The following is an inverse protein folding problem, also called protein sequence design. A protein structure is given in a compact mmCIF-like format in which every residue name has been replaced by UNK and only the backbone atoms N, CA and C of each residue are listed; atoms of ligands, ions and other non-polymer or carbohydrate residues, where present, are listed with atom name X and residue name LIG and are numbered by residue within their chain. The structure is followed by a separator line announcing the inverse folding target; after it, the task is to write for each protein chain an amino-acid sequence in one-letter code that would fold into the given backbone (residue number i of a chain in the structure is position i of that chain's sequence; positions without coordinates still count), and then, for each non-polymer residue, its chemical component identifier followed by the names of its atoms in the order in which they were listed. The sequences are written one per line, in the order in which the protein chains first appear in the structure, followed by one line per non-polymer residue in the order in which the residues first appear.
data_IF_321476132240
#
_entry.id   IF_321476132240
#
_cell.length_a   1.000
_cell.length_b   1.000
_cell.length_c   1.000
_cell.angle_alpha   90.00
_cell.angle_beta   90.00
_cell.angle_gamma   90.00
#
_symmetry.space_group_name_H-M   'P 1'
#
loop_
_entity.id
_entity.type
_entity.pdbx_description
1 polymer ?
#
# COMPACT_ATOMS: atom_id res chain seq x y z
N UNK A 1 4.59 -5.39 -8.84
CA UNK A 1 5.91 -6.07 -9.55
C UNK A 1 7.31 -5.58 -8.80
N UNK A 2 7.98 -6.43 -8.66
CA UNK A 2 9.53 -5.50 -7.82
C UNK A 2 9.74 -4.54 -8.82
N UNK A 3 10.62 -3.63 -8.14
CA UNK A 3 11.16 -2.31 -8.95
C UNK A 3 12.76 -2.01 -8.20
N UNK A 4 13.70 -1.77 -9.14
CA UNK A 4 14.67 -1.51 -8.91
C UNK A 4 15.31 -0.34 -9.17
N UNK A 5 16.23 0.43 -8.55
CA UNK A 5 16.87 1.85 -9.10
C UNK A 5 18.10 1.56 -8.85
N UNK A 6 18.51 2.90 -10.19
CA UNK A 6 20.44 2.96 -10.33
C UNK A 6 20.61 4.51 -10.35
N UNK A 7 21.90 4.79 -9.58
CA UNK A 7 21.78 6.13 -9.77
C UNK A 7 22.92 6.40 -10.53
N UNK A 8 23.07 6.72 -11.99
CA UNK A 8 23.83 6.54 -13.08
C UNK A 8 24.84 8.38 -12.92
N UNK A 9 25.84 8.45 -13.36
CA UNK A 9 26.57 9.46 -14.13
C UNK A 9 27.63 9.10 -15.51
N UNK A 10 27.68 10.79 -15.71
CA UNK A 10 28.83 10.89 -16.34
C UNK A 10 29.59 11.77 -16.31
N UNK A 11 31.21 11.51 -17.14
CA UNK A 11 32.29 12.68 -16.69
C UNK A 11 32.84 12.55 -18.42
N UNK A 12 33.30 13.49 -18.08
CA UNK A 12 33.94 14.04 -20.01
C UNK A 12 35.04 14.86 -19.64
N UNK A 13 35.82 14.62 -20.65
CA UNK A 13 37.22 15.91 -21.13
C UNK A 13 36.18 17.07 -21.54
N UNK A 14 37.32 18.23 -21.02
CA UNK A 14 36.75 19.44 -21.20
C UNK A 14 36.44 19.48 -22.62
N UNK A 15 37.42 19.01 -23.32
CA UNK A 15 37.02 19.09 -24.81
C UNK A 15 36.35 18.16 -25.73
N UNK A 16 35.68 17.19 -24.79
CA UNK A 16 34.74 16.64 -25.10
C UNK A 16 34.99 15.33 -25.69
N UNK A 17 36.50 15.32 -25.79
CA UNK A 17 36.98 14.05 -26.85
C UNK A 17 36.51 12.33 -26.06
N UNK A 18 36.94 12.25 -24.63
CA UNK A 18 36.98 10.88 -24.27
C UNK A 18 35.69 11.62 -23.07
N UNK A 19 34.76 10.31 -22.64
CA UNK A 19 33.80 10.82 -21.76
C UNK A 19 33.40 8.94 -20.41
N UNK A 20 33.45 9.08 -19.79
CA UNK A 20 32.84 7.26 -19.16
C UNK A 20 31.53 7.51 -18.39
N UNK A 21 30.82 6.63 -18.64
CA UNK A 21 29.07 6.43 -18.18
C UNK A 21 29.50 5.84 -16.87
N UNK A 22 29.06 6.24 -15.56
CA UNK A 22 29.64 5.44 -14.41
C UNK A 22 28.29 4.94 -13.86
N UNK A 23 28.31 4.03 -12.90
CA UNK A 23 26.94 3.28 -12.17
C UNK A 23 27.19 3.42 -11.07
N UNK A 24 26.35 3.65 -10.45
CA UNK A 24 26.12 3.67 -8.64
C UNK A 24 26.61 4.67 -8.58
N UNK A 25 26.74 5.96 -8.29
CA UNK A 25 27.65 7.10 -8.43
C UNK A 25 27.55 7.41 -7.01
N UNK A 26 28.35 7.86 -6.08
CA UNK A 26 28.71 8.36 -5.48
C UNK A 26 27.86 9.84 -5.28
N UNK A 27 28.26 10.89 -3.99
CA UNK A 27 27.58 11.97 -4.19
C UNK A 27 28.76 13.11 -4.80
N UNK A 28 30.17 12.84 -4.54
CA UNK A 28 30.92 13.30 -4.92
C UNK A 28 31.04 13.20 -6.71
N UNK A 29 30.21 12.25 -7.47
CA UNK A 29 30.23 12.38 -8.69
C UNK A 29 29.09 12.41 -9.19
N UNK A 30 27.97 12.59 -8.32
CA UNK A 30 26.97 13.22 -9.03
C UNK A 30 27.25 14.89 -8.64
N UNK A 31 28.04 15.68 -7.76
CA UNK A 31 27.97 16.93 -7.57
C UNK A 31 28.68 17.48 -8.47
N UNK A 32 29.77 16.74 -8.87
CA UNK A 32 31.20 16.90 -9.70
C UNK A 32 31.03 16.68 -11.28
N UNK A 33 30.31 15.58 -11.41
CA UNK A 33 30.29 15.34 -13.11
C UNK A 33 29.41 16.24 -13.43
N UNK A 34 28.96 16.05 -15.40
CA UNK A 34 28.99 16.19 -16.30
C UNK A 34 27.02 16.43 -16.12
N UNK A 35 26.47 14.87 -16.15
CA UNK A 35 25.52 14.59 -15.98
C UNK A 35 25.20 13.29 -14.80
N UNK A 36 24.31 13.44 -14.24
CA UNK A 36 23.38 12.46 -13.41
C UNK A 36 22.26 12.29 -13.96
N UNK A 37 22.09 10.62 -13.51
CA UNK A 37 20.47 10.34 -13.67
C UNK A 37 19.97 9.20 -12.79
N UNK A 38 18.83 9.14 -12.09
CA UNK A 38 18.07 8.25 -11.39
C UNK A 38 16.80 7.66 -12.28
N UNK A 39 17.51 6.25 -12.45
CA UNK A 39 16.34 5.88 -13.31
C UNK A 39 15.83 4.25 -12.24
N UNK A 40 14.54 4.03 -12.07
CA UNK A 40 13.37 2.99 -11.33
C UNK A 40 12.58 2.36 -12.66
N UNK A 41 12.93 1.15 -12.64
CA UNK A 41 11.36 0.14 -13.47
C UNK A 41 11.96 -1.04 -12.78
N UNK A 42 10.96 -1.98 -13.68
CA UNK A 42 10.71 -3.54 -13.51
C UNK A 42 11.60 -3.71 -14.58
N UNK A 43 11.49 -5.45 -14.67
CA UNK A 43 12.53 -5.97 -15.73
C UNK A 43 11.33 -5.59 -16.91
N UNK A 44 10.07 -5.06 -17.25
CA UNK A 44 9.50 -4.87 -18.47
C UNK A 44 10.03 -3.48 -18.98
N UNK A 45 10.02 -2.57 -17.96
CA UNK A 45 10.22 -0.78 -18.54
C UNK A 45 10.75 -0.31 -16.93
N UNK A 46 10.59 1.06 -17.68
CA UNK A 46 11.30 2.04 -16.55
C UNK A 46 9.62 2.62 -16.08
N UNK A 47 9.91 2.87 -14.89
CA UNK A 47 8.58 3.67 -14.21
C UNK A 47 8.87 4.94 -13.12
N UNK A 48 10.00 5.45 -13.54
CA UNK A 48 10.22 7.02 -13.24
C UNK A 48 11.78 7.08 -13.78
N UNK A 49 12.21 8.28 -13.99
CA UNK A 49 13.73 8.73 -13.96
C UNK A 49 13.62 10.40 -13.69
N UNK A 50 14.71 10.38 -13.12
CA UNK A 50 15.22 11.87 -12.77
C UNK A 50 16.32 12.20 -13.71
N UNK A 51 16.42 13.59 -14.07
CA UNK A 51 18.20 13.66 -14.66
C UNK A 51 18.65 15.29 -14.58
N UNK A 52 19.65 15.23 -14.33
CA UNK A 52 20.34 16.86 -14.45
C UNK A 52 21.50 16.69 -15.35
N UNK A 53 21.27 17.54 -16.02
CA UNK A 53 22.38 17.58 -17.27
C UNK A 53 23.41 19.09 -16.89
N UNK A 54 24.59 19.10 -16.82
CA UNK A 54 25.15 20.34 -16.28
C UNK A 54 26.36 20.75 -17.65
N UNK A 55 25.58 20.04 -18.92
CA UNK A 55 26.74 20.62 -19.79
C UNK A 55 26.12 20.99 -21.15
N UNK A 56 26.37 21.43 -22.27
CA UNK A 56 25.64 22.46 -22.96
C UNK A 56 25.20 20.79 -24.06
N UNK A 57 24.45 20.13 -23.11
CA UNK A 57 24.05 18.87 -24.20
C UNK A 57 24.55 17.55 -23.78
N UNK A 58 23.64 16.64 -24.34
CA UNK A 58 24.36 15.47 -24.68
C UNK A 58 24.06 14.30 -25.97
N UNK A 59 24.51 14.15 -26.67
CA UNK A 59 24.50 13.50 -28.10
C UNK A 59 23.28 12.12 -27.77
N UNK A 60 22.74 11.52 -28.60
CA UNK A 60 21.76 10.19 -28.48
C UNK A 60 22.36 9.21 -28.09
N UNK A 61 23.30 9.12 -28.45
CA UNK A 61 24.41 7.73 -28.58
C UNK A 61 24.95 7.84 -26.94
N UNK A 62 25.35 8.71 -26.15
CA UNK A 62 25.87 8.91 -24.87
C UNK A 62 24.34 8.23 -24.28
N UNK A 63 23.17 9.06 -24.20
CA UNK A 63 22.02 8.96 -23.72
C UNK A 63 21.74 7.01 -24.18
N UNK A 64 21.72 7.05 -24.64
CA UNK A 64 21.73 5.82 -25.31
C UNK A 64 22.46 4.49 -24.11
N UNK A 65 23.75 4.84 -24.72
CA UNK A 65 24.73 4.01 -23.53
C UNK A 65 24.53 3.99 -22.38
N UNK A 66 24.64 5.21 -21.92
CA UNK A 66 24.03 5.65 -20.23
C UNK A 66 22.78 4.59 -19.80
N UNK A 67 21.35 4.69 -20.78
CA UNK A 67 20.25 3.64 -20.58
C UNK A 67 20.88 2.97 -20.07
N UNK A 68 21.36 1.75 -21.03
CA UNK A 68 21.08 0.29 -21.69
C UNK A 68 21.98 -0.41 -20.39
N UNK A 69 23.32 0.43 -19.92
CA UNK A 69 24.34 0.44 -18.63
C UNK A 69 23.44 0.72 -17.49
N UNK A 70 22.30 1.44 -17.53
CA UNK A 70 21.62 1.63 -16.14
C UNK A 70 20.44 0.48 -16.02
N UNK A 71 20.28 -0.07 -17.45
CA UNK A 71 19.07 -1.62 -17.47
C UNK A 71 20.26 -2.61 -17.16
N UNK A 72 20.90 -2.60 -16.97
CA UNK A 72 21.95 -4.05 -17.01
C UNK A 72 22.20 -3.66 -15.24
N UNK A 73 22.29 -2.33 -14.73
CA UNK A 73 22.70 -2.33 -13.17
C UNK A 73 21.27 -2.86 -12.66
N UNK A 74 20.19 -2.20 -13.22
CA UNK A 74 19.03 -2.62 -12.25
C UNK A 74 18.47 -4.10 -12.46
N UNK A 75 18.43 -4.54 -13.81
CA UNK A 75 18.28 -5.90 -13.68
C UNK A 75 19.14 -6.82 -12.70
N UNK A 76 20.35 -6.79 -12.63
CA UNK A 76 21.03 -6.76 -11.43
C UNK A 76 20.59 -6.87 -10.26
N UNK A 77 20.18 -5.67 -9.65
CA UNK A 77 19.41 -5.37 -8.79
C UNK A 77 18.36 -6.09 -8.52
N UNK A 78 17.53 -6.62 -9.23
CA UNK A 78 16.46 -7.04 -9.41
C UNK A 78 16.44 -8.30 -9.18
N UNK A 79 17.47 -9.20 -9.59
CA UNK A 79 17.65 -10.61 -9.58
C UNK A 79 18.26 -10.81 -7.95
N UNK A 80 19.11 -9.82 -7.45
CA UNK A 80 19.05 -9.70 -5.86
C UNK A 80 17.87 -9.51 -4.92
N UNK A 81 17.32 -8.46 -5.51
CA UNK A 81 16.13 -8.46 -4.72
C UNK A 81 14.96 -9.71 -5.09
N UNK A 82 15.07 -10.76 -5.95
CA UNK A 82 13.98 -11.26 -6.58
C UNK A 82 14.43 -13.01 -5.49
N UNK A 83 16.07 -13.09 -5.39
CA UNK A 83 16.93 -14.08 -4.94
C UNK A 83 16.59 -14.25 -3.30
N UNK A 84 16.35 -13.23 -2.64
CA UNK A 84 15.61 -12.81 -1.75
C UNK A 84 14.21 -12.92 -1.19
N UNK A 85 13.80 -11.96 -1.61
CA UNK A 85 12.23 -12.32 -1.85
C UNK A 85 11.57 -12.21 -3.27
N UNK A 86 11.33 -13.53 -3.38
CA UNK A 86 10.70 -13.72 -5.04
C UNK A 86 9.33 -13.41 -5.23
N UNK A 87 8.74 -13.55 -4.14
CA UNK A 87 7.23 -12.73 -3.97
C UNK A 87 6.84 -11.84 -2.64
N UNK A 88 5.49 -11.29 -3.12
CA UNK A 88 5.43 -10.38 -1.59
C UNK A 88 4.60 -11.13 -0.76
N UNK A 89 4.98 -11.38 0.35
CA UNK A 89 4.24 -12.18 1.29
C UNK A 89 2.64 -11.92 1.22
N UNK A 90 2.12 -12.80 1.69
CA UNK A 90 0.41 -13.19 1.59
C UNK A 90 -0.10 -12.35 2.85
N UNK A 91 0.53 -12.35 3.70
CA UNK A 91 0.37 -11.68 5.13
C UNK A 91 1.43 -10.96 5.94
N UNK A 92 0.82 -9.50 5.76
CA UNK A 92 1.90 -8.45 6.50
C UNK A 92 2.38 -8.86 8.06
N UNK A 93 3.47 -8.94 8.75
CA UNK A 93 3.84 -9.17 10.10
C UNK A 93 3.28 -8.82 10.84
N UNK A 94 3.24 -9.27 11.94
CA UNK A 94 2.46 -9.12 12.89
C UNK A 94 2.17 -7.92 13.73
N UNK A 95 3.13 -7.09 13.46
CA UNK A 95 3.21 -5.79 13.91
C UNK A 95 2.73 -4.77 13.07
N UNK A 96 2.69 -5.29 11.83
CA UNK A 96 2.84 -4.25 10.87
C UNK A 96 1.71 -3.14 11.02
N UNK A 97 1.05 -1.69 11.12
CA UNK A 97 -0.05 -1.17 10.90
C UNK A 97 -1.09 -2.06 10.04
N UNK A 98 -2.59 -1.90 10.14
CA UNK A 98 -3.37 -2.68 8.93
C UNK A 98 -4.32 -1.50 9.03
N UNK A 99 -5.06 -1.86 7.88
CA UNK A 99 -6.25 -1.19 7.64
C UNK A 99 -7.27 -1.74 6.84
N UNK A 100 -8.49 -1.89 7.19
CA UNK A 100 -9.46 -2.39 6.53
C UNK A 100 -10.78 -1.41 6.09
N UNK A 101 -11.25 -1.16 4.88
CA UNK A 101 -12.18 -0.33 4.36
C UNK A 101 -13.09 -1.45 3.90
N UNK A 102 -14.61 -1.07 4.95
CA UNK A 102 -16.05 -1.91 4.80
C UNK A 102 -16.83 -0.71 4.13
N UNK A 103 -17.37 -0.68 2.70
CA UNK A 103 -18.52 -0.19 1.90
C UNK A 103 -19.70 -0.80 3.14
N UNK A 104 -20.45 0.23 3.82
CA UNK A 104 -21.92 0.02 3.97
C UNK A 104 -22.79 0.64 3.19
N UNK A 105 -24.31 0.51 3.57
CA UNK A 105 -25.79 1.05 2.97
C UNK A 105 -25.51 2.39 3.69
N UNK A 106 -26.12 3.27 3.03
CA UNK A 106 -25.93 5.10 3.75
C UNK A 106 -26.83 4.87 5.27
N UNK A 107 -28.20 4.44 4.71
CA UNK A 107 -28.67 3.84 6.34
C UNK A 107 -28.27 3.52 7.37
N UNK A 108 -27.33 2.46 7.24
CA UNK A 108 -26.47 1.67 7.99
C UNK A 108 -25.22 2.81 8.91
N UNK A 109 -24.76 4.39 8.25
CA UNK A 109 -24.11 4.93 9.14
C UNK A 109 -24.37 5.30 10.57
N UNK A 110 -25.80 5.71 10.47
CA UNK A 110 -26.36 6.49 12.06
C UNK A 110 -25.84 4.91 12.78
N UNK A 111 -25.96 3.88 12.67
CA UNK A 111 -26.36 2.54 13.45
C UNK A 111 -24.72 2.31 13.99
N UNK A 112 -23.75 2.95 12.94
CA UNK A 112 -22.11 2.15 13.05
C UNK A 112 -21.76 3.57 14.08
N UNK A 113 -22.37 4.66 13.71
CA UNK A 113 -21.73 5.96 15.00
C UNK A 113 -22.42 5.69 15.87
N UNK A 114 -23.80 5.67 16.14
CA UNK A 114 -24.49 5.23 17.43
C UNK A 114 -25.28 6.83 17.59
N UNK A 115 -26.15 6.69 18.44
CA UNK A 115 -26.38 8.11 19.12
C UNK A 115 -25.27 8.71 19.79
N UNK A 116 -25.51 10.23 19.57
CA UNK A 116 -23.84 10.87 19.72
C UNK A 116 -22.91 10.45 19.65
N UNK A 117 -21.94 9.45 18.88
CA UNK A 117 -20.71 8.64 18.41
C UNK A 117 -20.67 7.39 19.66
N UNK A 118 -21.53 7.04 20.31
CA UNK A 118 -21.50 6.21 21.14
C UNK A 118 -20.70 4.88 21.00
N UNK A 119 -21.49 4.18 19.83
CA UNK A 119 -21.20 3.12 19.04
C UNK A 119 -19.62 3.16 18.74
N UNK A 120 -19.30 4.04 17.59
CA UNK A 120 -17.59 4.09 17.32
C UNK A 120 -16.79 4.18 18.52
N UNK A 121 -17.44 5.23 19.25
CA UNK A 121 -16.20 5.51 20.55
C UNK A 121 -16.51 4.16 21.34
N UNK A 122 -17.58 3.12 21.71
CA UNK A 122 -17.57 2.00 22.41
C UNK A 122 -16.66 1.48 21.45
N UNK A 123 -16.29 0.87 19.74
CA UNK A 123 -16.02 0.12 19.55
C UNK A 123 -14.23 -0.02 19.71
N UNK A 124 -14.01 1.75 18.93
CA UNK A 124 -12.35 2.16 19.69
C UNK A 124 -12.47 1.85 20.97
N UNK A 125 -12.88 1.91 21.92
CA UNK A 125 -12.39 1.88 23.49
C UNK A 125 -12.29 0.33 23.55
N UNK A 126 -13.11 -0.41 23.18
CA UNK A 126 -12.94 -1.79 23.36
C UNK A 126 -11.91 -2.74 22.68
N UNK A 127 -11.84 -2.38 21.59
CA UNK A 127 -11.11 -3.19 20.33
C UNK A 127 -9.54 -2.55 20.35
N UNK A 128 -9.64 -0.92 20.63
CA UNK A 128 -7.73 -0.10 20.88
C UNK A 128 -7.62 0.23 19.09
N UNK A 129 -8.60 -0.09 18.23
CA UNK A 129 -8.69 0.14 16.91
C UNK A 129 -8.89 1.61 16.55
N UNK A 130 -8.78 2.41 15.71
CA UNK A 130 -9.21 3.53 15.46
C UNK A 130 -10.41 3.50 14.26
N UNK A 131 -11.56 4.04 14.32
CA UNK A 131 -12.42 4.00 13.34
C UNK A 131 -13.27 4.93 12.98
N UNK A 132 -12.55 5.16 11.28
CA UNK A 132 -13.30 6.43 10.56
C UNK A 132 -14.17 6.35 9.68
N UNK A 133 -15.24 6.99 9.63
CA UNK A 133 -16.64 6.68 8.89
C UNK A 133 -16.54 8.28 7.88
N UNK A 134 -16.80 7.86 6.67
CA UNK A 134 -16.76 8.73 5.65
C UNK A 134 -18.18 8.54 4.52
N UNK A 135 -19.10 9.70 4.54
CA UNK A 135 -20.21 9.47 3.59
C UNK A 135 -19.44 9.38 2.11
N UNK A 136 -20.06 9.05 1.58
CA UNK A 136 -19.60 8.95 0.15
C UNK A 136 -20.66 8.28 -1.06
N UNK A 137 -20.52 9.10 -2.37
CA UNK A 137 -21.80 8.72 -3.40
C UNK A 137 -22.69 7.03 -3.44
N UNK A 138 -21.04 6.04 -2.71
CA UNK A 138 -21.68 4.98 -3.03
C UNK A 138 -22.42 4.28 -1.53
N UNK A 139 -22.71 5.40 -0.53
CA UNK A 139 -22.84 4.64 0.84
C UNK A 139 -21.73 5.28 1.78
N UNK A 140 -21.67 4.72 3.06
CA UNK A 140 -21.01 5.40 4.00
C UNK A 140 -19.30 3.88 3.84
N UNK A 141 -18.15 4.49 3.80
CA UNK A 141 -17.43 3.98 4.30
C UNK A 141 -16.51 4.04 5.01
N UNK A 142 -16.38 2.49 5.84
CA UNK A 142 -15.88 2.59 7.20
C UNK A 142 -14.61 2.26 7.57
N UNK A 143 -13.41 3.31 7.44
CA UNK A 143 -11.96 3.00 7.70
C UNK A 143 -11.60 2.45 8.95
N UNK A 144 -11.11 1.41 9.38
CA UNK A 144 -10.75 0.50 10.25
C UNK A 144 -8.89 0.38 10.78
N UNK A 145 -8.44 1.32 11.22
CA UNK A 145 -6.98 0.95 11.32
C UNK A 145 -6.38 0.43 12.56
N UNK A 146 -5.48 -0.53 12.83
CA UNK A 146 -5.07 -1.22 13.88
C UNK A 146 -3.19 -1.34 14.01
N UNK A 147 -2.95 -1.62 14.81
CA UNK A 147 -1.92 -2.06 15.20
C UNK A 147 -1.14 -3.73 14.81
N UNK A 148 -2.54 -4.14 15.18
CA UNK A 148 -2.05 -5.78 14.36
C UNK A 148 -3.48 -6.57 14.02
N UNK A 149 -3.31 -7.86 13.41
CA UNK A 149 -4.64 -8.15 13.04
C UNK A 149 -6.33 -8.31 13.44
N UNK A 150 -5.45 -8.73 14.78
CA UNK A 150 -6.33 -9.54 15.75
C UNK A 150 -7.71 -8.31 16.38
N UNK A 151 -6.30 -7.22 16.65
CA UNK A 151 -7.48 -5.77 16.94
C UNK A 151 -8.17 -5.46 15.41
N UNK A 152 -7.90 -5.59 14.44
CA UNK A 152 -8.29 -5.30 13.30
C UNK A 152 -10.03 -6.15 12.85
N UNK A 153 -9.60 -7.27 13.05
CA UNK A 153 -10.50 -8.66 13.29
C UNK A 153 -11.54 -8.46 13.85
N UNK A 154 -10.96 -7.93 15.19
CA UNK A 154 -12.39 -7.87 16.28
C UNK A 154 -13.30 -6.36 15.99
N UNK A 155 -12.59 -5.26 15.89
CA UNK A 155 -13.17 -4.03 15.28
C UNK A 155 -14.25 -4.62 14.08
N UNK A 156 -13.60 -5.10 13.04
CA UNK A 156 -14.43 -5.30 11.74
C UNK A 156 -14.97 -6.42 11.66
N UNK A 157 -15.31 -7.07 12.31
CA UNK A 157 -16.29 -8.40 13.40
C UNK A 157 -17.68 -8.14 13.49
N UNK A 158 -17.20 -6.54 14.47
CA UNK A 158 -18.33 -5.50 15.16
C UNK A 158 -18.95 -4.95 14.59
N UNK A 159 -18.35 -4.14 13.72
CA UNK A 159 -19.22 -2.72 12.43
C UNK A 159 -19.72 -4.22 11.43
N UNK A 160 -19.12 -5.18 10.99
CA UNK A 160 -19.69 -6.13 10.39
C UNK A 160 -21.31 -6.45 10.67
N UNK A 161 -21.38 -6.90 12.44
CA UNK A 161 -22.18 -6.93 12.85
C UNK A 161 -23.39 -6.47 13.34
N UNK A 162 -22.94 -4.99 13.47
CA UNK A 162 -23.86 -4.36 13.05
C UNK A 162 -24.39 -3.66 11.50
N UNK A 163 -23.88 -4.12 10.49
CA UNK A 163 -24.26 -3.93 9.22
C UNK A 163 -25.22 -5.07 8.74
N UNK A 164 -24.81 -5.95 9.57
CA UNK A 164 -25.57 -7.34 8.72
C UNK A 164 -26.99 -8.02 8.94
N UNK A 165 -27.20 -7.97 7.67
CA UNK A 165 -28.59 -7.93 7.68
C UNK A 165 -29.19 -9.62 7.42
N UNK A 166 -29.95 -10.45 7.93
CA UNK A 166 -30.70 -12.04 7.49
C UNK A 166 -30.90 -12.31 5.71
N UNK A 167 -30.17 -13.34 5.31
CA UNK A 167 -30.57 -13.26 4.33
C UNK A 167 -31.69 -14.61 4.27
N UNK A 168 -32.42 -14.68 3.49
CA UNK A 168 -33.50 -15.88 3.38
C UNK A 168 -32.52 -17.23 2.79
N UNK A 169 -32.42 -18.35 3.56
CA UNK A 169 -31.91 -19.59 3.22
C UNK A 169 -30.23 -19.65 4.08
N UNK A 170 -29.87 -18.62 4.66
CA UNK A 170 -28.76 -18.77 5.37
C UNK A 170 -29.04 -19.37 6.96
N UNK A 171 -27.88 -19.94 7.44
CA UNK A 171 -28.16 -20.52 8.73
C UNK A 171 -27.44 -19.74 9.54
N UNK A 172 -27.74 -19.29 10.56
CA UNK A 172 -27.07 -18.33 11.51
C UNK A 172 -27.19 -18.98 13.13
N UNK A 173 -25.96 -18.83 13.60
CA UNK A 173 -26.03 -19.36 15.28
C UNK A 173 -27.11 -18.36 15.88
N UNK A 174 -27.84 -18.87 16.65
CA UNK A 174 -28.66 -18.10 17.45
C UNK A 174 -28.70 -18.02 19.10
N UNK A 175 -28.85 -17.52 20.08
CA UNK A 175 -29.01 -17.62 21.48
C UNK A 175 -30.43 -17.39 21.52
N UNK A 176 -31.20 -18.50 22.49
CA UNK A 176 -32.24 -18.89 22.83
C UNK A 176 -32.43 -17.43 24.19
N UNK A 177 -33.09 -16.48 23.90
CA UNK A 177 -32.90 -15.50 24.94
C UNK A 177 -34.39 -16.00 25.94
N UNK A 178 -35.40 -16.04 25.37
CA UNK A 178 -37.18 -16.84 26.61
C UNK A 178 -37.57 -17.74 25.79
N UNK A 179 -38.30 -19.11 26.43
CA UNK A 179 -39.24 -19.31 26.09
C UNK A 179 -40.79 -19.15 26.61
N UNK A 180 -41.68 -19.08 25.89
CA UNK A 180 -43.11 -18.78 25.42
C UNK A 180 -43.93 -20.25 25.45
N UNK A 181 -44.79 -20.05 25.74
CA UNK A 181 -45.91 -21.35 25.41
C UNK A 181 -46.30 -21.47 23.93
N UNK A 182 -46.16 -20.26 22.99
CA UNK A 182 -45.87 -20.47 21.45
C UNK A 182 -45.14 -20.42 21.13
N UNK A 183 -43.59 -20.37 21.65
CA UNK A 183 -42.77 -20.21 20.87
C UNK A 183 -41.08 -20.02 21.65
N UNK A 184 -40.00 -20.26 20.74
CA UNK A 184 -38.96 -19.08 21.41
C UNK A 184 -38.29 -17.85 20.66
N UNK A 185 -37.99 -17.00 21.72
CA UNK A 185 -37.37 -15.40 21.51
C UNK A 185 -35.82 -16.12 21.21
N UNK A 186 -35.21 -16.30 19.93
CA UNK A 186 -33.41 -16.11 19.19
C UNK A 186 -32.90 -15.17 19.21
N UNK A 187 -32.24 -14.69 19.97
CA UNK A 187 -31.39 -13.55 19.21
C UNK A 187 -30.10 -14.19 18.72
N UNK A 188 -29.89 -13.85 16.98
CA UNK A 188 -29.37 -14.39 15.86
C UNK A 188 -27.91 -13.55 15.34
N UNK A 189 -27.95 -12.14 15.92
CA UNK A 189 -26.95 -11.25 14.94
C UNK A 189 -27.16 -10.18 16.46
#
# INVERSE_FOLDING_TARGET
KPVSGIAMGMISEKDGSRYSVLSDILGDEDHLGDMDFKVTGTRDGITACQMDIKVDGLSYDILEEAMEQAKKGRIHILDKITDTIEVPRAEMKPNAPRLISIVIDRDMIGAVIGPGGKVVQEIQRETGATVVIEETPKGGLVNIFAVNKEVLDKAANWVKGIVAMPEEGEVYEGKVKSIMPFGAFIEFM
#
